data_IF_751034933282
#
_entry.id   IF_751034933282
#
_cell.length_a   1.000
_cell.length_b   1.000
_cell.length_c   1.000
_cell.angle_alpha   90.00
_cell.angle_beta   90.00
_cell.angle_gamma   90.00
#
_symmetry.space_group_name_H-M   'P 1'
#
loop_
_entity.id
_entity.type
_entity.pdbx_description
1 polymer ?
#
# COMPACT_ATOMS: atom_id res chain seq x y z
N UNK A 1 -13.41 4.03 0.35
CA UNK A 1 -12.99 3.35 -0.92
C UNK A 1 -12.40 4.07 -2.03
N UNK A 2 -13.22 4.88 -2.14
CA UNK A 2 -12.50 5.84 -3.71
C UNK A 2 -11.42 5.91 -3.89
N UNK A 3 -10.96 6.68 -2.94
CA UNK A 3 -8.76 6.68 -2.46
C UNK A 3 -7.95 5.35 -2.84
N UNK A 4 -8.47 4.41 -2.72
CA UNK A 4 -8.14 2.83 -2.61
C UNK A 4 -8.08 2.87 -4.31
N UNK A 5 -9.23 2.51 -4.70
CA UNK A 5 -9.26 2.64 -6.38
C UNK A 5 -8.38 3.70 -7.01
N UNK A 6 -8.09 5.07 -7.01
CA UNK A 6 -7.89 5.99 -7.50
C UNK A 6 -6.29 5.70 -7.48
N UNK A 7 -6.06 5.60 -6.05
CA UNK A 7 -4.78 4.88 -5.90
C UNK A 7 -3.84 3.30 -7.07
N UNK A 8 -4.85 3.03 -6.69
CA UNK A 8 -4.52 1.22 -7.24
C UNK A 8 -4.60 1.79 -8.92
N UNK A 9 -5.59 2.75 -9.65
CA UNK A 9 -5.84 3.16 -11.12
C UNK A 9 -4.43 3.45 -11.68
N UNK A 10 -3.76 4.25 -10.82
CA UNK A 10 -2.45 5.40 -10.98
C UNK A 10 -1.41 4.51 -10.91
N UNK A 11 -1.37 3.48 -10.20
CA UNK A 11 -0.06 1.92 -9.62
C UNK A 11 -0.34 0.99 -11.50
N UNK A 12 -1.44 0.95 -11.41
CA UNK A 12 -2.02 -0.34 -12.89
C UNK A 12 -2.07 0.56 -14.06
N UNK A 13 -2.43 1.27 -14.44
CA UNK A 13 -2.61 2.24 -15.29
C UNK A 13 -1.77 3.85 -15.73
N UNK A 14 -0.77 3.76 -15.28
CA UNK A 14 0.12 5.24 -15.83
C UNK A 14 -0.42 5.92 -16.39
N UNK A 15 -0.21 5.14 -17.87
CA UNK A 15 -0.15 5.69 -18.98
C UNK A 15 -1.62 6.70 -19.45
N UNK A 16 -3.00 6.25 -19.01
CA UNK A 16 -4.01 6.17 -19.65
C UNK A 16 -4.43 7.81 -18.86
N UNK A 17 -4.26 8.29 -17.98
CA UNK A 17 -4.28 9.69 -17.53
C UNK A 17 -3.96 10.91 -17.94
N UNK A 18 -2.64 10.40 -18.30
CA UNK A 18 -1.89 11.10 -19.30
C UNK A 18 -2.25 11.98 -20.69
N UNK A 19 -3.52 10.65 -20.96
CA UNK A 19 -4.05 10.75 -22.41
C UNK A 19 -5.00 11.77 -22.11
N UNK A 20 -5.81 12.44 -21.33
CA UNK A 20 -6.73 12.68 -20.82
C UNK A 20 -6.72 14.00 -20.60
N UNK A 21 -6.01 14.20 -20.11
CA UNK A 21 -5.33 16.03 -19.74
C UNK A 21 -4.93 16.52 -21.23
N UNK A 22 -4.42 15.54 -21.96
CA UNK A 22 -3.89 16.32 -23.27
C UNK A 22 -5.29 16.68 -23.98
N UNK A 23 -6.00 16.03 -23.99
CA UNK A 23 -7.53 16.00 -25.03
C UNK A 23 -8.50 17.68 -24.34
N UNK A 24 -8.03 18.15 -23.29
CA UNK A 24 -9.15 19.29 -22.91
C UNK A 24 -8.68 20.56 -23.35
N UNK A 25 -7.82 20.43 -24.20
CA UNK A 25 -6.86 22.03 -24.71
C UNK A 25 -6.80 21.92 -26.23
N UNK A 26 -8.09 22.06 -27.08
CA UNK A 26 -7.66 22.57 -28.71
C UNK A 26 -9.33 22.23 -29.12
N UNK A 27 -9.73 22.71 -29.14
CA UNK A 27 -11.41 23.11 -30.24
C UNK A 27 -11.00 24.76 -30.28
N UNK A 28 -11.04 24.41 -31.66
CA UNK A 28 -10.44 25.62 -32.44
C UNK A 28 -10.00 25.16 -34.09
N UNK A 29 -11.67 24.88 -34.96
CA UNK A 29 -10.82 24.61 -36.08
C UNK A 29 -12.02 23.85 -36.79
N UNK A 30 -13.00 24.74 -37.82
CA UNK A 30 -13.90 24.61 -38.69
C UNK A 30 -12.84 23.55 -40.18
N UNK A 31 -13.23 22.00 -40.34
CA UNK A 31 -13.42 21.88 -41.88
C UNK A 31 -14.41 20.72 -41.85
N UNK A 32 -15.27 20.93 -42.74
CA UNK A 32 -16.14 20.18 -43.52
C UNK A 32 -15.61 18.86 -44.13
N UNK A 33 -15.35 17.18 -43.73
CA UNK A 33 -15.67 16.17 -45.06
C UNK A 33 -16.41 14.80 -44.83
N UNK A 34 -17.17 14.84 -45.23
CA UNK A 34 -18.38 13.63 -45.50
C UNK A 34 -17.29 12.19 -45.57
N UNK A 35 -17.70 11.68 -44.41
CA UNK A 35 -17.24 10.62 -44.37
C UNK A 35 -17.62 9.53 -42.91
N UNK A 36 -18.97 8.39 -43.77
CA UNK A 36 -19.89 7.43 -42.90
C UNK A 36 -19.57 7.40 -41.64
N UNK A 37 -20.22 7.81 -40.99
CA UNK A 37 -20.53 7.39 -39.82
C UNK A 37 -20.89 6.12 -38.74
N UNK A 38 -20.42 5.37 -38.48
CA UNK A 38 -20.73 4.20 -37.85
C UNK A 38 -21.80 4.53 -36.88
N UNK A 39 -22.93 3.67 -36.71
CA UNK A 39 -23.97 4.17 -35.63
C UNK A 39 -22.82 4.35 -34.37
N UNK A 40 -23.40 5.39 -33.73
CA UNK A 40 -22.85 5.82 -33.02
C UNK A 40 -23.72 4.81 -31.57
N UNK A 41 -23.62 4.20 -30.93
CA UNK A 41 -24.41 3.78 -29.66
C UNK A 41 -25.66 5.16 -28.98
N UNK A 42 -26.58 4.79 -29.14
CA UNK A 42 -27.31 5.98 -28.62
C UNK A 42 -27.04 6.20 -26.98
N UNK A 43 -27.55 7.49 -26.79
CA UNK A 43 -27.15 8.09 -25.16
C UNK A 43 -27.63 7.05 -24.10
N UNK A 44 -29.09 6.70 -24.70
CA UNK A 44 -29.67 5.40 -23.52
C UNK A 44 -28.69 4.19 -23.64
N UNK A 45 -28.44 3.40 -24.65
CA UNK A 45 -27.45 2.31 -24.49
C UNK A 45 -26.15 2.22 -23.93
N UNK A 46 -25.35 3.68 -24.27
CA UNK A 46 -23.94 3.97 -23.48
C UNK A 46 -24.50 3.87 -21.88
N UNK A 47 -25.54 5.17 -21.81
CA UNK A 47 -26.08 4.79 -20.41
C UNK A 47 -26.41 3.62 -19.32
N UNK A 48 -26.97 2.44 -20.38
CA UNK A 48 -27.07 1.38 -19.96
C UNK A 48 -26.04 0.52 -19.38
N UNK A 49 -25.12 0.22 -20.71
CA UNK A 49 -23.75 -0.19 -20.79
C UNK A 49 -23.19 0.60 -19.10
N UNK A 50 -22.99 1.50 -19.08
CA UNK A 50 -22.31 1.82 -17.67
C UNK A 50 -22.89 1.15 -16.16
N UNK A 51 -24.37 1.30 -16.62
CA UNK A 51 -25.20 1.06 -15.39
C UNK A 51 -24.62 -0.43 -15.19
N UNK A 52 -24.74 -1.27 -16.20
CA UNK A 52 -24.43 -2.63 -16.40
C UNK A 52 -23.22 -2.93 -15.63
N UNK A 53 -22.19 -2.05 -16.08
CA UNK A 53 -20.91 -2.44 -15.24
C UNK A 53 -20.71 -2.46 -14.40
N UNK A 54 -21.41 -1.04 -13.65
CA UNK A 54 -21.54 -0.72 -12.47
C UNK A 54 -21.84 -1.78 -11.58
N UNK A 55 -22.73 -2.39 -11.98
CA UNK A 55 -24.06 -3.86 -11.51
C UNK A 55 -23.14 -4.39 -11.45
N UNK A 56 -22.47 -5.01 -12.31
CA UNK A 56 -21.20 -6.11 -12.18
C UNK A 56 -19.86 -5.92 -11.20
N UNK A 57 -19.56 -4.92 -11.11
CA UNK A 57 -18.30 -4.55 -10.76
C UNK A 57 -19.20 -4.57 -9.35
N UNK A 58 -20.42 -4.52 -8.77
CA UNK A 58 -20.73 -3.97 -7.36
C UNK A 58 -21.33 -5.41 -6.73
N UNK A 59 -21.39 -6.61 -7.57
CA UNK A 59 -21.38 -7.98 -6.74
C UNK A 59 -20.17 -8.00 -6.06
N UNK A 60 -20.74 -8.42 -5.11
CA UNK A 60 -19.45 -8.42 -3.78
C UNK A 60 -18.35 -9.20 -4.16
N UNK A 61 -18.36 -10.56 -4.89
CA UNK A 61 -17.42 -11.19 -5.62
C UNK A 61 -16.33 -10.65 -6.25
N UNK A 62 -16.73 -9.37 -7.26
CA UNK A 62 -16.01 -8.57 -8.16
C UNK A 62 -15.18 -7.46 -7.84
N UNK A 63 -15.35 -7.03 -6.32
CA UNK A 63 -14.84 -5.87 -6.04
C UNK A 63 -13.55 -5.61 -5.63
N UNK A 64 -12.41 -4.87 -6.02
CA UNK A 64 -11.08 -4.73 -5.85
C UNK A 64 -10.48 -4.82 -4.64
N UNK A 65 -11.45 -4.53 -3.63
CA UNK A 65 -11.60 -3.78 -2.63
C UNK A 65 -12.60 -4.14 -1.80
N UNK A 66 -12.49 -4.48 -0.17
CA UNK A 66 -13.88 -4.72 0.20
C UNK A 66 -13.55 -4.76 1.83
N UNK A 67 -14.03 -4.02 2.34
CA UNK A 67 -14.16 -3.19 3.48
C UNK A 67 -14.67 -4.76 4.77
N UNK A 68 -13.59 -5.20 5.63
CA UNK A 68 -13.78 -5.79 7.05
C UNK A 68 -14.15 -5.00 8.26
N UNK A 69 -15.00 -5.20 8.82
CA UNK A 69 -15.72 -4.35 10.60
C UNK A 69 -14.84 -6.09 10.94
N UNK A 70 -13.85 -5.18 11.77
CA UNK A 70 -12.92 -6.07 12.94
C UNK A 70 -13.58 -5.40 14.51
N UNK A 71 -14.62 -5.06 14.59
CA UNK A 71 -14.84 -4.96 15.55
C UNK A 71 -14.45 -3.95 16.46
N UNK A 72 -13.67 -3.27 15.78
CA UNK A 72 -12.63 -2.65 16.69
C UNK A 72 -12.90 -0.56 16.35
N UNK A 73 -13.04 0.08 17.65
CA UNK A 73 -13.20 1.19 17.21
C UNK A 73 -11.89 2.19 16.35
N UNK A 74 -12.19 3.19 15.61
CA UNK A 74 -11.60 3.86 14.88
C UNK A 74 -10.21 2.72 14.19
N UNK A 75 -10.63 1.78 13.91
CA UNK A 75 -9.55 0.84 12.89
C UNK A 75 -10.92 0.37 11.56
N UNK A 76 -10.43 0.54 10.56
CA UNK A 76 -10.80 0.03 8.85
C UNK A 76 -9.65 -0.77 8.79
N UNK A 77 -10.07 -2.26 8.27
CA UNK A 77 -9.76 -3.08 7.52
C UNK A 77 -9.93 -3.40 6.29
N UNK A 78 -9.20 -3.13 4.78
CA UNK A 78 -9.67 -3.04 3.58
C UNK A 78 -8.90 -4.15 2.93
N UNK A 79 -9.73 -5.36 2.80
CA UNK A 79 -9.59 -6.80 2.14
C UNK A 79 -9.11 -6.20 0.46
N UNK A 80 -7.98 -6.99 -0.26
CA UNK A 80 -7.56 -6.48 -1.35
C UNK A 80 -8.61 -8.18 -2.05
N UNK A 81 -9.12 -7.57 -3.61
CA UNK A 81 -8.90 -9.07 -4.28
C UNK A 81 -7.36 -9.65 -4.30
N UNK A 82 -7.41 -10.89 -4.91
CA UNK A 82 -6.49 -11.52 -5.17
C UNK A 82 -5.59 -11.23 -6.30
N UNK A 83 -6.96 -11.10 -7.59
CA UNK A 83 -6.22 -9.93 -8.39
C UNK A 83 -5.60 -8.96 -8.42
N UNK A 84 -6.44 -7.83 -7.74
CA UNK A 84 -5.59 -6.41 -7.26
C UNK A 84 -4.24 -7.04 -6.66
N UNK A 85 -4.27 -7.90 -5.64
CA UNK A 85 -3.20 -8.38 -5.02
C UNK A 85 -2.03 -8.50 -6.30
N UNK A 86 -1.86 -9.26 -7.08
CA UNK A 86 -1.64 -9.69 -8.24
C UNK A 86 -0.60 -8.68 -9.00
N UNK A 87 -1.35 -7.64 -9.22
CA UNK A 87 -1.38 -6.35 -9.98
C UNK A 87 -0.78 -5.06 -9.06
N UNK A 88 -0.55 -4.73 -7.71
CA UNK A 88 -0.05 -3.80 -7.00
C UNK A 88 -0.40 -4.18 -5.16
N UNK A 89 0.88 -4.44 -4.81
CA UNK A 89 1.42 -4.75 -3.86
C UNK A 89 0.86 -3.41 -2.68
N UNK A 90 0.02 -4.13 -1.65
CA UNK A 90 -0.12 -3.23 -0.20
C UNK A 90 0.79 -2.46 -0.07
N UNK A 91 2.14 -2.50 -0.07
CA UNK A 91 2.99 -1.40 0.28
C UNK A 91 3.23 -0.41 -0.58
N UNK A 92 3.30 -0.65 -2.02
CA UNK A 92 3.51 0.35 -2.90
C UNK A 92 2.53 1.00 -3.53
N UNK A 93 1.17 0.33 -2.94
CA UNK A 93 -0.20 1.30 -3.06
C UNK A 93 -0.15 2.67 -1.59
N UNK A 94 0.68 2.09 -0.04
CA UNK A 94 1.03 2.29 0.98
C UNK A 94 1.42 3.30 0.57
N UNK A 95 3.31 3.26 -0.07
CA UNK A 95 3.59 4.39 -0.69
C UNK A 95 3.81 5.75 -1.19
N UNK A 96 2.62 5.13 -2.59
CA UNK A 96 2.36 5.71 -3.59
C UNK A 96 1.53 6.79 -2.78
N UNK A 97 0.41 6.51 -1.68
CA UNK A 97 -0.78 7.61 -1.47
C UNK A 97 0.17 8.35 -0.18
N UNK A 98 1.35 7.98 0.28
CA UNK A 98 2.31 8.82 1.58
C UNK A 98 2.63 9.73 1.29
N UNK A 99 3.35 9.28 -0.25
CA UNK A 99 4.37 10.06 -1.68
C UNK A 99 3.31 11.46 -1.72
N UNK A 100 1.88 11.06 -2.15
CA UNK A 100 1.35 12.22 -2.91
C UNK A 100 1.34 13.26 -1.70
N UNK A 101 0.83 12.40 -0.44
CA UNK A 101 0.34 13.49 0.77
C UNK A 101 1.46 14.36 1.51
N UNK A 102 2.78 13.64 1.16
CA UNK A 102 3.86 14.21 1.13
C UNK A 102 4.26 15.21 0.30
N UNK A 103 3.62 15.14 -1.32
CA UNK A 103 4.25 15.72 -2.15
C UNK A 103 3.13 17.50 -2.10
N UNK A 104 2.00 17.15 -2.09
CA UNK A 104 0.60 18.03 -2.12
C UNK A 104 0.75 18.67 -0.43
N UNK A 105 1.10 18.10 0.68
CA UNK A 105 0.19 18.26 1.85
C UNK A 105 -1.19 18.05 2.14
N UNK A 106 -2.11 17.09 1.08
CA UNK A 106 -3.33 16.72 1.15
C UNK A 106 -3.57 15.70 1.86
N UNK A 107 -4.25 15.63 2.78
CA UNK A 107 -4.72 14.25 3.15
C UNK A 107 -6.31 14.22 2.81
N UNK A 108 -6.52 13.05 1.77
CA UNK A 108 -8.16 12.82 0.99
C UNK A 108 -8.60 12.79 1.82
N UNK A 109 -8.55 12.69 3.46
CA UNK A 109 -9.35 12.34 4.73
C UNK A 109 -9.16 12.68 5.92
N UNK A 110 -9.47 13.87 6.18
CA UNK A 110 -9.29 14.39 7.96
C UNK A 110 -9.34 13.36 9.03
N UNK A 111 -10.04 12.09 8.81
CA UNK A 111 -10.25 11.18 9.76
C UNK A 111 -9.26 9.31 9.20
N UNK A 112 -8.19 9.57 8.86
CA UNK A 112 -7.35 8.69 8.17
C UNK A 112 -6.31 9.16 8.88
N UNK A 113 -5.70 8.89 10.19
CA UNK A 113 -4.46 9.64 10.46
C UNK A 113 -3.15 8.56 10.67
N UNK A 114 -3.27 7.16 10.30
CA UNK A 114 -2.14 6.10 10.15
C UNK A 114 -2.91 5.06 8.92
N UNK A 115 -2.37 4.58 8.05
CA UNK A 115 -2.38 3.74 7.26
C UNK A 115 -1.16 2.82 6.84
N UNK A 116 -1.37 1.37 6.98
CA UNK A 116 -0.21 0.48 7.04
C UNK A 116 -0.87 -0.72 6.29
N UNK A 117 0.27 -1.07 5.35
CA UNK A 117 0.09 -2.09 4.49
C UNK A 117 -0.17 -3.84 5.51
N UNK A 118 -0.68 -4.65 4.87
CA UNK A 118 -0.87 -5.79 4.98
C UNK A 118 -0.89 -6.83 4.28
N UNK A 119 0.27 -8.25 4.38
CA UNK A 119 1.13 -8.39 3.44
C UNK A 119 -0.04 -10.33 3.70
N UNK A 120 0.01 -10.20 4.77
CA UNK A 120 -0.11 -11.25 5.45
C UNK A 120 -1.36 -11.46 7.14
N UNK A 121 -2.01 -12.69 6.91
CA UNK A 121 -2.91 -12.70 8.37
C UNK A 121 -2.46 -14.32 9.06
N UNK A 122 -2.29 -14.08 10.10
CA UNK A 122 -2.16 -15.62 10.87
C UNK A 122 -3.17 -15.69 12.29
N UNK A 123 -3.09 -16.86 12.61
CA UNK A 123 -3.42 -16.83 14.08
C UNK A 123 -2.22 -16.23 15.32
N UNK A 124 -2.84 -15.50 15.96
CA UNK A 124 -1.38 -14.97 17.24
C UNK A 124 -1.04 -16.21 18.18
N UNK A 125 -0.03 -16.55 17.34
CA UNK A 125 0.54 -17.33 17.69
C UNK A 125 2.39 -17.83 17.34
N UNK A 126 3.07 -17.85 17.83
CA UNK A 126 4.41 -17.90 17.79
C UNK A 126 4.56 -18.50 16.74
N UNK A 127 4.21 -19.47 16.77
CA UNK A 127 4.87 -20.60 15.36
C UNK A 127 4.02 -20.45 13.99
N UNK A 128 3.01 -19.44 14.36
CA UNK A 128 2.35 -19.01 13.12
C UNK A 128 2.77 -17.57 12.61
N UNK A 129 3.04 -16.71 13.38
CA UNK A 129 3.60 -15.66 13.45
C UNK A 129 4.94 -15.80 12.43
N UNK A 130 5.95 -16.70 12.95
CA UNK A 130 7.02 -17.53 12.61
C UNK A 130 7.21 -17.97 11.01
N UNK A 131 6.01 -19.48 10.72
CA UNK A 131 5.53 -19.32 9.32
C UNK A 131 5.40 -18.59 8.37
N UNK A 132 4.55 -17.59 8.80
CA UNK A 132 4.04 -16.35 8.07
C UNK A 132 5.01 -15.28 7.50
N UNK A 133 6.06 -15.04 8.94
CA UNK A 133 7.05 -13.91 8.16
C UNK A 133 7.78 -14.52 7.49
N UNK A 134 8.41 -15.62 7.69
CA UNK A 134 9.31 -16.35 6.61
C UNK A 134 9.34 -15.69 4.84
N UNK A 135 8.60 -16.05 4.42
CA UNK A 135 8.25 -15.36 2.85
C UNK A 135 8.32 -14.46 3.19
N UNK A 136 7.67 -13.49 4.09
CA UNK A 136 7.66 -11.91 3.69
C UNK A 136 8.91 -11.66 3.68
N UNK A 137 10.34 -11.89 4.89
CA UNK A 137 11.53 -12.16 5.29
C UNK A 137 12.10 -11.90 3.85
N UNK A 138 11.73 -13.35 3.05
CA UNK A 138 12.49 -13.92 1.93
C UNK A 138 12.24 -12.51 1.20
N UNK A 139 10.88 -12.67 0.63
CA UNK A 139 10.73 -11.14 -0.23
C UNK A 139 11.05 -10.10 -0.20
N UNK A 140 11.32 -8.90 0.91
CA UNK A 140 11.68 -7.92 1.34
C UNK A 140 12.91 -7.64 1.82
N UNK A 141 13.42 -8.60 2.61
CA UNK A 141 15.05 -8.56 2.41
C UNK A 141 15.63 -10.04 2.13
N UNK A 142 15.31 -10.07 1.01
CA UNK A 142 16.38 -10.89 0.28
C UNK A 142 18.14 -11.49 0.72
N UNK A 143 18.55 -12.29 1.20
CA UNK A 143 20.19 -12.14 0.83
C UNK A 143 20.90 -12.28 0.05
N UNK A 144 21.22 -11.11 -0.96
CA UNK A 144 21.88 -10.96 -1.83
C UNK A 144 22.89 -10.80 -1.79
N UNK A 145 23.97 -11.80 -2.55
CA UNK A 145 25.38 -11.73 -2.42
C UNK A 145 25.71 -10.53 -3.35
N UNK A 146 26.26 -9.35 -2.74
CA UNK A 146 26.81 -8.89 -3.73
C UNK A 146 28.22 -9.57 -4.39
N UNK A 147 28.41 -9.41 -6.03
CA UNK A 147 29.62 -10.14 -6.48
C UNK A 147 30.63 -8.69 -6.43
N UNK A 148 31.95 -9.51 -5.25
CA UNK A 148 32.53 -8.47 -4.70
C UNK A 148 33.38 -7.97 -6.14
N UNK A 149 32.91 -8.12 -7.58
CA UNK A 149 33.87 -7.51 -8.38
C UNK A 149 33.86 -6.04 -8.81
N UNK A 150 32.66 -5.40 -8.17
CA UNK A 150 32.55 -4.15 -9.10
C UNK A 150 32.47 -2.57 -8.01
N UNK A 151 32.50 -2.63 -6.82
CA UNK A 151 32.74 -1.63 -5.68
C UNK A 151 33.17 -2.53 -4.59
N UNK A 152 34.29 -2.00 -3.85
CA UNK A 152 35.30 -2.29 -2.64
C UNK A 152 34.81 -0.99 -1.66
N UNK A 153 34.11 -0.27 -2.08
CA UNK A 153 32.79 0.75 -1.09
C UNK A 153 31.45 -0.01 -0.62
N UNK A 154 31.22 -0.11 0.87
CA UNK A 154 29.85 -0.35 1.49
C UNK A 154 29.11 -1.53 0.61
N UNK A 155 29.23 -2.56 1.37
CA UNK A 155 28.49 -3.36 1.72
C UNK A 155 27.52 -2.89 3.25
N UNK A 156 26.58 -1.83 2.17
CA UNK A 156 25.86 -1.44 3.60
C UNK A 156 25.23 -2.44 3.99
N UNK A 157 24.77 -3.05 5.27
CA UNK A 157 23.54 -4.14 5.63
C UNK A 157 22.22 -3.42 5.01
N UNK A 158 21.35 -3.80 5.26
CA UNK A 158 20.18 -3.62 5.01
C UNK A 158 19.71 -3.07 6.14
N UNK A 159 19.04 -2.04 6.58
CA UNK A 159 18.71 -1.80 7.96
C UNK A 159 17.21 -2.44 7.98
N UNK A 160 16.42 -3.15 9.00
CA UNK A 160 15.65 -3.61 9.56
C UNK A 160 14.77 -3.19 10.74
N UNK A 161 13.42 -3.49 10.93
CA UNK A 161 13.11 -2.97 12.44
C UNK A 161 11.54 -4.44 12.36
N UNK A 162 11.22 -4.43 13.87
CA UNK A 162 9.93 -5.07 13.93
C UNK A 162 9.63 -4.08 14.97
N UNK A 163 8.14 -3.60 14.03
CA UNK A 163 7.19 -2.58 14.97
C UNK A 163 5.74 -3.68 15.24
N UNK A 164 5.74 -4.01 16.92
CA UNK A 164 4.61 -4.44 17.65
C UNK A 164 3.69 -3.94 17.53
N UNK A 165 2.21 -3.75 17.85
CA UNK A 165 1.39 -3.53 18.53
C UNK A 165 0.49 -4.80 18.71
N UNK A 166 -0.36 -4.56 19.90
CA UNK A 166 -1.67 -5.39 20.60
C UNK A 166 -3.01 -4.34 21.43
N UNK A 167 -4.33 -4.75 20.11
CA UNK A 167 -5.17 -4.28 20.91
C UNK A 167 -6.14 -5.70 20.63
N UNK A 168 -6.42 -5.84 22.13
CA UNK A 168 -7.34 -6.95 22.85
C UNK A 168 -6.62 -8.25 22.71
N UNK A 169 -5.45 -8.25 22.92
CA UNK A 169 -4.63 -9.51 22.68
C UNK A 169 -3.43 -9.52 24.12
N UNK A 170 -3.60 -10.39 24.86
CA UNK A 170 -2.26 -10.52 25.47
C UNK A 170 -1.70 -12.07 25.63
N UNK A 171 -2.02 -12.96 24.48
CA UNK A 171 -1.61 -13.98 24.06
C UNK A 171 -0.53 -14.48 24.39
N UNK A 172 0.46 -13.58 23.60
CA UNK A 172 1.86 -13.61 23.11
C UNK A 172 2.77 -12.23 23.77
N UNK A 173 4.01 -12.71 24.84
CA UNK A 173 4.79 -11.51 25.07
C UNK A 173 5.23 -10.91 23.63
N UNK A 174 5.10 -9.47 23.85
CA UNK A 174 6.03 -8.59 22.67
C UNK A 174 7.05 -8.96 22.32
N UNK A 175 8.40 -9.80 22.98
CA UNK A 175 9.63 -9.79 22.58
C UNK A 175 9.49 -11.21 22.06
N UNK A 176 8.49 -12.33 22.34
CA UNK A 176 8.20 -13.45 21.78
C UNK A 176 7.54 -13.02 20.29
N UNK A 177 6.64 -12.33 20.01
CA UNK A 177 6.32 -12.07 18.73
C UNK A 177 7.68 -11.31 17.96
N UNK A 178 8.51 -10.79 18.36
CA UNK A 178 8.91 -9.60 17.76
C UNK A 178 10.35 -10.76 17.37
N UNK A 179 10.98 -11.55 18.31
CA UNK A 179 11.56 -12.68 18.18
C UNK A 179 11.14 -13.58 16.78
N UNK A 180 10.03 -13.82 17.16
CA UNK A 180 9.59 -14.84 16.15
C UNK A 180 9.84 -14.15 14.42
N UNK A 181 9.97 -12.72 14.17
CA UNK A 181 9.91 -12.03 12.99
C UNK A 181 11.51 -11.90 12.94
N UNK A 182 12.29 -11.37 13.94
CA UNK A 182 13.58 -11.09 13.93
C UNK A 182 14.91 -12.42 13.59
N UNK A 183 13.87 -13.84 14.12
CA UNK A 183 14.95 -14.28 13.67
C UNK A 183 14.94 -15.27 12.95
N UNK A 184 14.04 -14.73 11.40
CA UNK A 184 14.27 -14.99 10.03
C UNK A 184 14.80 -14.41 9.03
N UNK A 185 15.32 -13.43 9.69
CA UNK A 185 16.53 -12.26 9.19
C UNK A 185 17.56 -12.80 9.52
N UNK A 186 18.47 -12.70 8.56
CA UNK A 186 19.78 -13.23 8.54
C UNK A 186 20.90 -11.83 9.02
N UNK A 187 21.60 -12.26 10.19
CA UNK A 187 22.56 -11.15 10.35
C UNK A 187 23.58 -10.76 9.98
N UNK A 188 24.34 -11.80 9.26
CA UNK A 188 24.72 -11.46 8.01
C UNK A 188 25.10 -10.76 6.43
N UNK A 189 23.65 -10.14 6.32
CA UNK A 189 23.47 -9.51 5.40
C UNK A 189 22.11 -8.42 5.85
N UNK A 190 22.04 -8.21 6.74
CA UNK A 190 21.29 -7.19 7.31
C UNK A 190 21.24 -6.36 8.86
N UNK A 191 21.04 -5.16 9.49
CA UNK A 191 21.51 -5.42 10.67
C UNK A 191 19.86 -4.40 11.14
N UNK A 192 19.49 -4.67 12.86
CA UNK A 192 18.63 -4.21 13.58
C UNK A 192 19.07 -2.85 13.31
N UNK A 193 17.77 -1.98 12.94
CA UNK A 193 18.22 -0.09 13.46
C UNK A 193 16.18 0.29 13.70
N UNK A 194 16.48 0.75 14.59
CA UNK A 194 15.12 1.02 15.52
C UNK A 194 14.59 2.58 15.09
N UNK A 195 15.80 3.41 14.71
CA UNK A 195 15.71 4.21 14.26
C UNK A 195 15.58 4.93 12.88
N UNK A 196 15.77 4.44 12.04
CA UNK A 196 15.70 4.49 10.27
C UNK A 196 15.80 3.18 9.67
N UNK A 197 14.86 2.43 10.00
CA UNK A 197 14.72 1.28 9.10
C UNK A 197 14.16 1.81 7.63
N UNK A 198 14.97 0.74 7.00
CA UNK A 198 15.10 0.78 5.32
C UNK A 198 13.41 0.34 5.10
N UNK A 199 13.70 -1.08 5.94
CA UNK A 199 12.05 -1.86 5.68
C UNK A 199 11.71 -2.34 7.55
N UNK A 200 10.61 -2.05 7.92
CA UNK A 200 9.82 -2.10 8.65
C UNK A 200 9.12 -3.06 8.65
N UNK A 201 9.20 -4.41 9.59
CA UNK A 201 8.11 -5.36 9.84
C UNK A 201 6.62 -5.33 10.77
N UNK A 202 5.74 -4.74 10.20
CA UNK A 202 4.54 -4.55 11.25
C UNK A 202 3.94 -6.04 11.77
N UNK A 203 3.46 -6.12 13.06
CA UNK A 203 3.13 -7.30 13.93
C UNK A 203 2.22 -7.05 14.58
N UNK A 204 0.78 -6.65 13.96
CA UNK A 204 -0.36 -5.89 15.27
C UNK A 204 -1.51 -7.24 15.27
N UNK A 205 -1.35 -7.57 16.39
CA UNK A 205 -1.58 -8.75 17.52
C UNK A 205 -3.72 -7.66 17.43
N UNK A 206 -4.41 -8.73 16.75
CA UNK A 206 -5.96 -8.22 16.74
C UNK A 206 -6.89 -9.02 17.21
N UNK A 207 -7.62 -9.12 18.33
CA UNK A 207 -7.45 -10.19 19.22
C UNK A 207 -6.84 -11.78 19.11
N UNK A 208 -7.86 -12.60 18.23
CA UNK A 208 -7.04 -13.70 18.24
C UNK A 208 -6.22 -14.44 16.87
N UNK A 209 -6.00 -12.96 15.98
CA UNK A 209 -4.87 -12.82 14.91
C UNK A 209 -3.83 -11.56 15.11
N UNK A 210 -2.94 -12.64 13.98
CA UNK A 210 -1.68 -11.56 13.96
C UNK A 210 -1.91 -11.05 12.60
N UNK A 211 -1.51 -9.57 12.83
CA UNK A 211 -1.83 -8.85 11.35
C UNK A 211 -0.12 -8.24 10.44
N UNK A 212 0.06 -9.36 9.98
CA UNK A 212 1.62 -8.62 9.31
C UNK A 212 1.77 -7.76 8.09
N UNK A 213 2.67 -7.03 8.30
CA UNK A 213 2.97 -5.86 7.04
C UNK A 213 4.01 -5.82 6.78
N UNK A 214 4.69 -5.10 5.90
CA UNK A 214 5.97 -4.15 5.58
C UNK A 214 6.00 -2.89 4.97
N UNK A 215 6.38 -2.21 5.99
CA UNK A 215 6.34 -0.66 5.63
C UNK A 215 7.67 -0.04 5.24
N UNK A 216 8.10 0.27 3.84
CA UNK A 216 9.36 0.53 3.18
C UNK A 216 9.53 2.08 3.81
N UNK A 217 10.98 2.51 4.41
CA UNK A 217 11.39 3.72 4.46
C UNK A 217 10.54 4.62 5.77
N UNK A 218 10.23 3.74 6.73
CA UNK A 218 9.24 4.12 7.80
C UNK A 218 9.38 5.06 8.25
N UNK A 219 10.88 6.12 8.48
CA UNK A 219 10.68 7.60 9.49
C UNK A 219 10.67 8.29 8.21
N UNK A 220 11.13 8.06 6.67
CA UNK A 220 10.81 9.31 5.78
C UNK A 220 9.23 9.60 5.85
N UNK A 221 8.74 8.85 6.23
CA UNK A 221 7.05 8.84 6.10
C UNK A 221 6.31 8.83 7.30
N UNK A 222 6.99 9.48 8.21
CA UNK A 222 6.57 9.74 9.68
C UNK A 222 5.95 8.93 10.33
N UNK A 223 6.33 7.23 9.91
CA UNK A 223 5.58 6.09 10.84
C UNK A 223 4.49 5.36 10.24
N UNK A 224 4.15 6.39 8.81
CA UNK A 224 3.08 5.85 8.03
C UNK A 224 1.98 6.55 8.65
N UNK A 225 2.37 8.28 9.25
CA UNK A 225 0.99 9.03 10.10
C UNK A 225 1.07 10.11 8.86
N UNK A 226 -0.20 9.56 7.90
CA UNK A 226 -0.48 10.83 6.81
C UNK A 226 -0.38 12.09 7.23
N UNK A 227 -1.59 12.03 8.94
CA UNK A 227 -2.04 13.74 8.99
C UNK A 227 -0.56 14.32 9.21
N UNK A 228 0.28 13.60 10.24
CA UNK A 228 1.77 14.34 10.61
C UNK A 228 2.74 14.67 9.00
N UNK A 229 2.50 13.73 8.43
CA UNK A 229 3.15 14.07 6.82
C UNK A 229 3.21 14.90 6.50
N UNK A 230 1.38 15.37 6.39
CA UNK A 230 0.84 16.60 5.60
C UNK A 230 1.32 17.50 6.03
N UNK A 231 1.49 17.73 8.03
CA UNK A 231 1.41 18.82 8.78
C UNK A 231 3.04 19.23 8.66
N UNK A 232 3.64 18.66 8.90
CA UNK A 232 5.61 18.73 8.25
C UNK A 232 5.79 19.65 7.10
N UNK A 233 5.03 19.57 6.02
CA UNK A 233 5.99 20.17 4.49
C UNK A 233 5.02 21.79 5.06
N UNK A 234 3.66 21.80 5.44
CA UNK A 234 3.47 23.29 5.85
C UNK A 234 4.28 23.91 6.31
N UNK A 235 4.77 23.18 7.75
CA UNK A 235 5.97 24.34 8.73
C UNK A 235 7.00 24.17 7.72
N UNK A 236 7.66 23.60 6.95
CA UNK A 236 9.11 23.46 5.74
C UNK A 236 8.73 24.92 4.71
N UNK A 237 7.39 24.97 4.59
CA UNK A 237 7.14 25.97 3.48
C UNK A 237 7.03 27.33 4.08
N UNK A 238 7.16 27.53 4.92
CA UNK A 238 6.58 28.80 6.39
C UNK A 238 8.35 29.38 6.50
N UNK A 239 9.27 28.20 6.67
CA UNK A 239 10.64 28.93 6.78
C UNK A 239 11.36 29.59 5.98
#
# INVERSE_FOLDING_TARGET
>A
MRLMLDIYDDIVSPDEKDAEKIKEGNDDGDDDDDAKKKPQPSVEDALKSEIDSIKEEDKLENRKFKIVDLGLRACIFVLMSKEAVIKADPSDMVVRYLSEVKETSLTHSRFIERILPVQDVCFASSEEIKAHAKPLVDRFLPNVEVDVETKKDQLKKSTFSVIFSSRHNNSIPRMEAIDAIAKQVSPDFHKVDLGDPRVAFTCDLIKGCCVLGVAKEWKKFSKYNARILGQNKIQENHM
#
